data_IF_752940974212
#
_entry.id   IF_752940974212
#
_cell.length_a   1.000
_cell.length_b   1.000
_cell.length_c   1.000
_cell.angle_alpha   90.00
_cell.angle_beta   90.00
_cell.angle_gamma   90.00
#
_symmetry.space_group_name_H-M   'P 1'
#
loop_
_entity.id
_entity.type
_entity.pdbx_description
1 polymer ?
#
# COMPACT_ATOMS: atom_id res chain seq x y z
N UNK A 1 -11.36 29.98 24.49
CA UNK A 1 -10.89 29.24 23.08
C UNK A 1 -9.48 28.96 23.15
N UNK A 2 -8.44 29.62 23.66
CA UNK A 2 -6.97 29.68 23.53
C UNK A 2 -6.51 28.30 24.45
N UNK A 3 -7.11 28.22 25.26
CA UNK A 3 -6.77 26.96 26.37
C UNK A 3 -6.73 25.69 25.73
N UNK A 4 -7.70 25.32 24.86
CA UNK A 4 -8.45 24.44 23.91
C UNK A 4 -7.62 24.09 22.66
N UNK A 5 -6.67 25.01 21.70
CA UNK A 5 -5.70 25.40 20.73
C UNK A 5 -4.33 24.77 21.84
N UNK A 6 -4.30 24.99 23.17
CA UNK A 6 -2.57 24.92 23.35
C UNK A 6 -2.29 23.09 23.89
N UNK A 7 -3.83 22.52 24.68
CA UNK A 7 -3.55 21.48 24.56
C UNK A 7 -3.69 20.37 23.46
N UNK A 8 -4.12 20.94 22.46
CA UNK A 8 -4.54 20.39 21.17
C UNK A 8 -2.64 20.35 20.32
N UNK A 9 -1.97 21.09 20.67
CA UNK A 9 -0.75 21.05 20.34
C UNK A 9 0.54 20.49 21.65
N UNK A 10 0.15 20.44 22.64
CA UNK A 10 0.81 19.77 23.79
C UNK A 10 0.51 18.18 23.22
N UNK A 11 -0.86 17.43 23.01
CA UNK A 11 -0.40 16.17 22.31
C UNK A 11 -0.18 15.85 21.03
N UNK A 12 -0.21 16.80 19.78
CA UNK A 12 0.65 16.71 19.00
C UNK A 12 2.02 16.62 19.01
N UNK A 13 2.81 17.27 19.99
CA UNK A 13 3.68 17.50 20.45
C UNK A 13 4.57 16.31 21.16
N UNK A 14 3.38 15.50 21.88
CA UNK A 14 4.06 14.61 22.88
C UNK A 14 3.90 13.26 21.95
N UNK A 15 2.93 12.78 21.08
CA UNK A 15 2.75 12.24 20.07
C UNK A 15 4.24 11.98 19.02
N UNK A 16 4.50 13.20 18.96
CA UNK A 16 6.09 13.26 17.59
C UNK A 16 7.24 12.96 18.55
N UNK A 17 6.97 13.34 19.80
CA UNK A 17 8.27 12.80 20.77
C UNK A 17 8.48 11.41 20.36
N UNK A 18 7.33 10.56 20.85
CA UNK A 18 7.01 9.18 21.41
C UNK A 18 7.74 8.58 19.60
N UNK A 19 6.91 8.80 18.63
CA UNK A 19 7.50 8.38 17.62
C UNK A 19 9.00 8.39 16.94
N UNK A 20 9.10 9.78 17.83
CA UNK A 20 10.75 9.56 17.28
C UNK A 20 11.67 8.62 17.78
N UNK A 21 11.25 8.47 19.21
CA UNK A 21 12.12 8.05 19.79
C UNK A 21 11.85 6.45 19.98
N UNK A 22 10.83 6.07 19.31
CA UNK A 22 10.68 4.96 19.22
C UNK A 22 11.49 4.43 17.39
N UNK A 23 11.20 5.31 16.81
CA UNK A 23 12.29 4.98 15.85
C UNK A 23 13.40 5.07 15.77
N UNK A 24 14.48 5.66 16.91
CA UNK A 24 15.49 5.83 16.94
C UNK A 24 16.04 4.10 17.82
N UNK A 25 15.32 3.33 18.55
CA UNK A 25 15.49 2.51 18.37
C UNK A 25 15.07 1.42 18.04
N UNK A 26 13.92 1.30 17.24
CA UNK A 26 14.11 0.15 15.71
C UNK A 26 14.89 0.54 14.69
N UNK A 27 15.32 1.87 14.45
CA UNK A 27 16.04 1.70 13.32
C UNK A 27 17.62 1.71 14.16
N UNK A 28 18.04 1.19 15.06
CA UNK A 28 19.46 0.90 15.83
C UNK A 28 19.30 -0.42 15.71
N UNK A 29 18.13 -0.82 16.17
CA UNK A 29 18.50 -2.81 16.22
C UNK A 29 18.20 -3.36 14.27
N UNK A 30 17.19 -2.63 13.71
CA UNK A 30 17.23 -3.21 12.44
C UNK A 30 18.67 -3.27 11.79
N UNK A 31 19.50 -2.03 11.78
CA UNK A 31 20.53 -1.48 11.54
C UNK A 31 21.54 -2.41 11.69
N UNK A 32 21.16 -3.12 13.68
CA UNK A 32 22.58 -4.06 13.80
C UNK A 32 22.12 -5.23 12.91
N UNK A 33 20.79 -5.99 13.05
CA UNK A 33 20.67 -6.81 11.85
C UNK A 33 20.90 -7.03 10.56
N UNK A 34 20.76 -5.60 10.23
CA UNK A 34 20.65 -5.67 8.81
C UNK A 34 22.45 -5.50 8.18
N UNK A 35 22.90 -4.61 9.02
CA UNK A 35 24.56 -4.36 8.91
C UNK A 35 25.60 -5.98 9.40
N UNK A 36 25.47 -6.24 10.54
CA UNK A 36 26.27 -7.03 11.41
C UNK A 36 26.42 -8.20 11.93
N UNK A 37 24.52 -8.90 11.92
CA UNK A 37 24.18 -9.55 11.71
C UNK A 37 24.45 -10.99 10.54
N UNK A 38 24.29 -12.17 10.62
CA UNK A 38 24.04 -13.39 9.83
C UNK A 38 22.90 -13.09 8.62
N UNK A 39 22.54 -13.58 7.77
CA UNK A 39 21.34 -13.55 6.88
C UNK A 39 19.99 -13.97 7.64
N UNK A 40 20.37 -15.00 8.02
CA UNK A 40 19.28 -16.34 8.60
C UNK A 40 18.82 -15.27 9.77
N UNK A 41 19.24 -14.01 10.52
CA UNK A 41 18.81 -13.55 11.85
C UNK A 41 18.27 -12.34 11.59
N UNK A 42 18.23 -11.66 10.14
CA UNK A 42 18.00 -10.46 9.75
C UNK A 42 16.24 -10.81 9.32
N UNK A 43 15.89 -11.08 10.10
CA UNK A 43 14.11 -11.09 9.96
C UNK A 43 13.36 -10.14 11.46
N UNK A 44 12.18 -10.16 11.54
CA UNK A 44 11.58 -9.51 12.77
C UNK A 44 11.16 -10.95 13.92
N UNK A 45 11.32 -11.88 13.80
CA UNK A 45 11.28 -12.61 15.03
C UNK A 45 12.63 -12.15 15.46
N UNK A 46 14.40 -12.38 15.17
CA UNK A 46 15.13 -11.72 16.12
C UNK A 46 15.42 -10.11 16.46
N UNK A 47 14.54 -9.28 15.58
CA UNK A 47 14.22 -8.06 16.33
C UNK A 47 13.30 -7.86 17.34
N UNK A 48 12.39 -9.08 17.75
CA UNK A 48 11.40 -8.87 18.47
C UNK A 48 11.62 -9.73 19.81
N UNK A 49 12.82 -11.06 19.89
CA UNK A 49 14.16 -11.35 20.50
C UNK A 49 14.84 -10.65 21.49
N UNK A 50 15.40 -9.54 20.63
CA UNK A 50 15.99 -8.62 20.85
C UNK A 50 15.47 -7.27 21.98
N UNK A 51 14.06 -7.00 21.64
CA UNK A 51 13.14 -6.14 22.11
C UNK A 51 12.78 -6.69 23.45
N UNK A 52 12.90 -8.17 23.73
CA UNK A 52 12.35 -9.02 24.57
C UNK A 52 13.25 -9.43 25.40
N UNK A 53 14.61 -9.38 25.14
CA UNK A 53 15.85 -9.36 25.71
C UNK A 53 16.52 -7.86 26.76
N UNK A 54 15.69 -6.53 26.18
CA UNK A 54 15.68 -5.52 26.74
C UNK A 54 14.93 -5.09 28.07
N UNK A 55 15.91 -5.51 29.13
CA UNK A 55 14.91 -4.97 30.44
C UNK A 55 15.49 -3.61 30.48
N UNK A 56 14.47 -2.72 31.51
CA UNK A 56 14.75 -1.27 31.78
C UNK A 56 14.79 -0.92 33.60
N UNK A 57 15.68 -1.11 34.15
CA UNK A 57 15.51 -0.73 35.93
C UNK A 57 15.51 0.39 35.87
N UNK A 58 14.06 0.88 37.14
CA UNK A 58 13.85 1.91 36.90
C UNK A 58 15.06 2.41 38.26
N UNK A 59 15.33 1.73 39.18
CA UNK A 59 15.90 1.98 40.01
C UNK A 59 17.92 1.91 39.69
N UNK A 60 18.21 1.55 38.79
CA UNK A 60 19.58 1.19 38.58
C UNK A 60 20.13 2.00 37.43
N UNK A 61 19.90 2.99 37.06
CA UNK A 61 20.68 3.70 35.83
C UNK A 61 22.20 3.26 35.26
N UNK A 62 22.43 2.35 36.08
CA UNK A 62 23.93 1.46 35.53
C UNK A 62 23.74 -0.22 34.86
N UNK A 63 22.69 -0.29 35.27
CA UNK A 63 21.92 -1.19 34.42
C UNK A 63 21.89 -1.88 32.97
N UNK A 64 22.66 -2.96 32.65
CA UNK A 64 22.73 -2.97 31.27
C UNK A 64 22.34 -4.52 31.05
N UNK A 65 21.82 -4.37 29.99
CA UNK A 65 20.83 -5.82 29.13
C UNK A 65 21.76 -6.07 28.14
N UNK A 66 21.11 -7.22 27.99
CA UNK A 66 22.31 -7.99 26.68
C UNK A 66 22.41 -7.27 25.70
N UNK A 67 21.59 -6.59 25.09
CA UNK A 67 21.69 -5.69 23.75
C UNK A 67 22.15 -4.17 24.01
N UNK A 68 22.74 -4.22 25.18
CA UNK A 68 23.43 -2.71 25.65
C UNK A 68 24.88 -2.98 25.47
N UNK A 69 25.01 -4.64 25.76
CA UNK A 69 26.34 -5.08 25.76
C UNK A 69 26.50 -5.18 24.28
N UNK A 70 25.38 -5.74 23.37
CA UNK A 70 26.43 -6.11 21.91
C UNK A 70 26.79 -4.70 21.19
N UNK A 71 25.59 -3.58 21.71
CA UNK A 71 26.64 -2.47 21.44
C UNK A 71 27.43 -1.69 21.50
N UNK A 72 27.79 -2.06 22.57
CA UNK A 72 28.90 -1.86 23.56
C UNK A 72 30.13 -1.95 22.88
N UNK A 73 30.23 -3.57 22.44
CA UNK A 73 31.36 -4.09 21.96
C UNK A 73 31.06 -3.90 20.25
N UNK A 74 30.22 -3.59 19.86
CA UNK A 74 30.02 -3.25 18.37
C UNK A 74 30.25 -1.81 18.51
N UNK A 75 30.78 -0.84 19.18
CA UNK A 75 31.04 0.59 19.57
C UNK A 75 32.69 0.45 19.56
N UNK A 76 32.88 -0.62 20.52
CA UNK A 76 34.47 -0.66 20.38
C UNK A 76 35.18 -1.23 19.25
N UNK A 77 34.80 -1.90 17.93
CA UNK A 77 34.82 -2.63 16.85
C UNK A 77 34.57 -1.79 16.36
N UNK A 78 33.22 -1.00 15.67
CA UNK A 78 32.98 -0.32 14.89
C UNK A 78 32.58 1.43 14.94
N UNK A 79 33.19 2.46 15.83
CA UNK A 79 33.18 3.22 16.71
C UNK A 79 32.14 4.13 15.64
N UNK A 80 32.27 4.14 14.25
CA UNK A 80 31.34 5.00 13.65
C UNK A 80 30.15 4.45 12.60
N UNK A 81 29.93 2.96 13.58
CA UNK A 81 28.67 2.97 12.95
C UNK A 81 27.35 3.48 13.05
N UNK A 82 26.26 3.18 12.26
CA UNK A 82 25.15 4.16 12.17
C UNK A 82 23.91 3.31 13.12
N UNK A 83 24.40 1.79 13.52
CA UNK A 83 23.62 1.56 14.47
C UNK A 83 23.92 1.42 15.56
N UNK A 84 25.11 2.11 15.85
CA UNK A 84 25.79 2.43 17.25
C UNK A 84 25.83 3.82 17.67
N UNK A 85 25.14 4.86 16.36
CA UNK A 85 24.79 6.10 16.69
C UNK A 85 23.67 6.30 17.28
N UNK A 86 22.59 5.57 16.21
CA UNK A 86 21.09 5.42 16.99
C UNK A 86 21.35 5.32 18.22
N UNK A 87 21.30 4.04 18.28
CA UNK A 87 21.70 3.31 19.83
C UNK A 87 21.73 4.45 21.57
N UNK A 88 22.85 5.28 21.13
CA UNK A 88 23.83 5.81 21.60
C UNK A 88 22.34 6.93 21.89
N UNK A 89 21.63 7.69 20.99
CA UNK A 89 20.37 8.67 20.92
C UNK A 89 19.45 8.11 21.92
N UNK A 90 19.17 6.83 21.08
CA UNK A 90 18.08 6.13 22.44
C UNK A 90 18.66 6.39 23.75
N UNK A 91 19.60 5.90 24.14
CA UNK A 91 20.21 5.41 25.32
C UNK A 91 19.94 7.13 26.44
N UNK A 92 19.82 7.81 25.40
CA UNK A 92 19.90 9.04 26.45
C UNK A 92 18.28 9.35 27.15
N UNK A 93 17.38 8.43 26.67
CA UNK A 93 16.19 8.16 27.04
C UNK A 93 16.49 7.55 28.69
N UNK A 94 16.46 7.89 29.87
CA UNK A 94 16.29 7.26 30.85
C UNK A 94 15.00 6.54 31.70
N UNK A 95 15.42 5.77 32.53
CA UNK A 95 14.31 5.04 33.50
C UNK A 95 13.04 4.98 32.56
N UNK A 96 12.13 5.61 33.30
CA UNK A 96 10.32 5.48 32.80
C UNK A 96 10.21 5.72 31.11
N UNK A 97 11.32 6.53 30.46
CA UNK A 97 10.82 7.18 29.39
C UNK A 97 11.36 5.94 28.45
N UNK A 98 12.43 5.25 29.02
CA UNK A 98 13.15 4.41 28.02
C UNK A 98 11.81 3.04 28.59
N UNK A 99 11.83 2.31 29.22
CA UNK A 99 10.80 1.33 29.54
C UNK A 99 9.57 1.46 28.38
N UNK A 100 9.02 2.82 28.89
CA UNK A 100 7.76 3.04 27.87
C UNK A 100 7.82 3.58 26.19
N UNK A 101 8.70 3.23 25.91
CA UNK A 101 9.74 3.14 24.34
C UNK A 101 9.48 2.08 24.38
N UNK A 102 10.09 0.94 25.12
CA UNK A 102 10.17 -0.38 24.56
C UNK A 102 8.42 -1.53 24.79
N UNK A 103 7.63 -0.84 25.40
CA UNK A 103 6.46 -1.18 25.73
C UNK A 103 5.83 -0.30 24.18
N UNK A 104 5.74 0.25 23.82
CA UNK A 104 4.95 0.85 22.73
C UNK A 104 6.16 0.31 21.28
N UNK A 105 6.96 0.18 21.45
CA UNK A 105 7.54 -0.55 20.18
C UNK A 105 7.22 -2.76 20.09
N UNK A 106 7.14 -3.07 21.72
CA UNK A 106 6.42 -4.23 21.34
C UNK A 106 5.07 -4.26 20.84
N UNK A 107 4.22 -2.87 21.20
CA UNK A 107 2.55 -3.07 20.77
C UNK A 107 3.00 -2.91 19.72
N UNK A 108 3.58 -2.27 18.71
CA UNK A 108 3.53 -2.07 17.06
C UNK A 108 4.41 -3.35 16.28
N UNK A 109 4.89 -4.13 17.03
CA UNK A 109 5.21 -5.15 16.49
C UNK A 109 5.00 -6.92 16.79
N UNK A 110 3.82 -6.27 18.04
CA UNK A 110 2.95 -7.55 18.40
C UNK A 110 2.44 -8.52 17.48
N UNK A 111 1.89 -8.00 16.13
CA UNK A 111 1.50 -8.77 15.02
C UNK A 111 2.31 -9.78 14.03
N UNK A 112 4.27 -9.31 14.57
CA UNK A 112 5.32 -10.47 14.10
C UNK A 112 5.11 -11.30 15.47
N UNK A 113 4.78 -11.69 16.60
CA UNK A 113 4.64 -12.52 17.25
C UNK A 113 3.74 -13.39 16.65
N UNK A 114 2.73 -13.18 16.30
CA UNK A 114 1.75 -14.42 15.75
C UNK A 114 2.33 -15.61 14.79
N UNK A 115 2.36 -16.85 15.02
CA UNK A 115 3.50 -17.96 14.40
C UNK A 115 3.13 -17.44 13.05
N UNK A 116 2.07 -17.65 12.49
CA UNK A 116 1.72 -17.82 10.59
C UNK A 116 2.66 -16.42 10.53
N UNK A 117 2.36 -15.09 11.04
CA UNK A 117 3.14 -14.00 10.24
C UNK A 117 5.43 -14.15 10.52
N UNK A 118 5.46 -15.13 11.67
CA UNK A 118 6.61 -15.30 12.16
C UNK A 118 7.27 -16.07 11.11
N UNK A 119 6.88 -17.06 10.18
CA UNK A 119 6.95 -18.09 9.33
C UNK A 119 7.18 -17.31 8.30
N UNK A 120 6.04 -16.49 8.05
CA UNK A 120 5.68 -15.69 6.43
C UNK A 120 6.64 -14.69 6.61
N UNK A 121 7.33 -14.00 7.36
CA UNK A 121 8.49 -13.09 6.98
C UNK A 121 9.51 -13.56 7.88
N UNK A 122 10.41 -15.06 7.92
CA UNK A 122 11.60 -15.82 8.51
C UNK A 122 12.16 -14.91 7.23
N UNK A 123 12.22 -15.69 6.14
CA UNK A 123 12.92 -15.34 4.79
C UNK A 123 12.29 -14.84 3.38
N UNK A 124 13.06 -14.36 2.70
CA UNK A 124 12.15 -13.73 1.38
C UNK A 124 12.10 -14.53 0.56
N UNK A 125 10.77 -15.04 0.49
CA UNK A 125 10.38 -15.77 -0.63
C UNK A 125 9.33 -15.60 -1.57
N UNK A 126 9.70 -13.78 -1.30
CA UNK A 126 8.66 -13.35 -2.76
C UNK A 126 9.95 -12.80 -3.68
N UNK A 127 11.34 -12.85 -3.63
CA UNK A 127 12.21 -11.89 -4.94
C UNK A 127 11.53 -11.25 -5.20
N UNK A 128 10.97 -9.73 -4.59
CA UNK A 128 10.36 -8.87 -5.23
C UNK A 128 11.38 -8.14 -5.96
N UNK A 129 12.72 -8.17 -5.80
CA UNK A 129 13.58 -7.06 -7.05
C UNK A 129 13.92 -8.05 -8.24
N UNK A 130 13.03 -9.21 -8.31
CA UNK A 130 13.42 -9.32 -9.56
C UNK A 130 12.01 -10.13 -10.84
N UNK A 131 10.99 -9.52 -9.74
CA UNK A 131 9.89 -8.91 -10.68
C UNK A 131 9.90 -8.60 -12.38
N UNK A 132 11.16 -7.60 -12.48
CA UNK A 132 11.07 -7.32 -13.76
C UNK A 132 12.04 -7.35 -14.56
N UNK A 133 12.34 -8.93 -13.97
CA UNK A 133 13.76 -9.51 -14.30
C UNK A 133 13.58 -10.60 -15.65
N UNK A 134 11.83 -10.90 -14.64
CA UNK A 134 11.66 -12.07 -15.48
C UNK A 134 10.22 -12.57 -15.58
N UNK A 135 9.02 -13.01 -16.59
CA UNK A 135 7.55 -13.12 -16.01
C UNK A 135 7.74 -13.35 -15.24
N UNK A 136 6.89 -12.83 -14.31
CA UNK A 136 6.40 -13.43 -13.23
C UNK A 136 4.93 -13.18 -12.87
N UNK A 137 3.87 -13.38 -12.34
CA UNK A 137 2.63 -13.26 -11.70
C UNK A 137 2.90 -13.58 -9.99
N UNK A 138 2.88 -12.74 -9.45
CA UNK A 138 2.11 -12.21 -8.11
C UNK A 138 1.05 -11.97 -6.95
N UNK A 139 0.50 -13.17 -6.89
CA UNK A 139 -0.84 -12.99 -6.18
C UNK A 139 -0.53 -12.79 -4.75
N UNK A 140 -1.08 -11.42 -4.17
CA UNK A 140 -1.47 -11.16 -2.80
C UNK A 140 -2.72 -11.31 -2.37
N UNK A 141 -3.19 -12.31 -1.81
CA UNK A 141 -4.56 -12.77 -1.03
C UNK A 141 -4.72 -12.23 0.44
N UNK A 142 -5.99 -11.31 0.42
CA UNK A 142 -5.72 -10.73 1.99
C UNK A 142 -7.70 -10.69 2.65
N UNK A 143 -8.16 -10.95 2.98
CA UNK A 143 -9.24 -10.81 3.81
C UNK A 143 -9.98 -9.88 3.34
N UNK A 144 -11.46 -10.03 3.21
CA UNK A 144 -11.95 -8.35 2.86
C UNK A 144 -12.64 -8.02 4.17
N UNK A 145 -12.88 -9.25 4.61
CA UNK A 145 -13.75 -8.84 6.45
C UNK A 145 -12.70 -8.51 7.70
N UNK A 146 -11.65 -9.03 7.53
CA UNK A 146 -10.24 -8.96 8.61
C UNK A 146 -9.12 -7.89 7.67
N UNK A 147 -8.91 -7.00 8.80
CA UNK A 147 -7.76 -5.74 8.05
C UNK A 147 -6.86 -5.68 9.11
N UNK A 148 -6.52 -6.62 10.18
CA UNK A 148 -5.46 -6.96 11.06
C UNK A 148 -4.21 -7.17 9.69
N UNK A 149 -3.90 -7.78 9.17
CA UNK A 149 -2.61 -8.11 8.35
C UNK A 149 -2.55 -7.29 6.91
N UNK A 150 -3.79 -6.31 6.71
CA UNK A 150 -3.05 -5.19 5.40
C UNK A 150 -1.84 -4.24 5.56
N UNK A 151 -1.33 -4.36 7.05
CA UNK A 151 -0.12 -3.49 7.08
C UNK A 151 0.68 -4.66 6.73
N UNK A 152 0.90 -5.71 6.39
CA UNK A 152 1.92 -6.33 5.63
C UNK A 152 1.85 -6.28 4.01
N UNK A 153 0.65 -6.37 3.34
CA UNK A 153 0.77 -5.65 1.87
C UNK A 153 1.22 -4.53 1.70
N UNK A 154 0.78 -3.13 2.65
CA UNK A 154 1.47 -1.77 2.40
C UNK A 154 2.97 -1.69 2.35
N UNK A 155 3.45 -2.75 3.44
CA UNK A 155 4.87 -3.13 3.37
C UNK A 155 5.30 -3.70 2.17
N UNK A 156 4.78 -4.85 1.62
CA UNK A 156 5.04 -5.38 0.38
C UNK A 156 5.66 -4.60 -0.68
N UNK A 157 4.24 -3.23 -1.10
CA UNK A 157 4.01 -2.69 -2.08
C UNK A 157 4.71 -1.87 -1.78
N UNK A 158 5.58 -1.13 -0.57
CA UNK A 158 6.46 0.16 -0.71
C UNK A 158 7.86 -0.48 -0.44
N UNK A 159 8.35 -1.82 -0.58
CA UNK A 159 9.51 -2.69 -0.78
C UNK A 159 9.36 -3.01 -2.66
N UNK A 160 8.67 -3.22 -2.82
CA UNK A 160 8.37 -3.59 -3.98
C UNK A 160 8.19 -2.22 -5.20
N UNK A 161 8.17 -1.22 -5.05
CA UNK A 161 7.96 0.11 -5.99
C UNK A 161 9.62 0.58 -4.90
N UNK A 162 10.15 0.76 -4.05
CA UNK A 162 11.79 1.29 -4.41
C UNK A 162 12.71 0.20 -4.75
N UNK A 163 12.47 -1.15 -4.37
CA UNK A 163 13.25 -1.88 -5.01
C UNK A 163 13.39 -2.17 -6.44
N UNK A 164 12.07 -1.90 -7.13
CA UNK A 164 12.04 -1.60 -8.45
C UNK A 164 12.73 -0.57 -9.23
N UNK A 165 12.28 0.68 -8.58
CA UNK A 165 12.58 1.95 -8.91
C UNK A 165 14.31 1.85 -8.82
N UNK A 166 14.90 1.40 -7.87
CA UNK A 166 16.03 1.61 -7.62
C UNK A 166 17.00 0.82 -8.76
N UNK A 167 16.27 -0.52 -8.59
CA UNK A 167 16.87 -1.27 -9.77
C UNK A 167 16.91 -1.35 -11.37
N UNK A 168 15.55 -0.70 -11.88
CA UNK A 168 15.32 0.47 -12.75
C UNK A 168 16.36 1.38 -13.18
N UNK A 169 17.04 2.49 -12.18
CA UNK A 169 18.09 3.45 -12.53
C UNK A 169 19.44 2.82 -12.12
N UNK A 170 19.53 1.72 -11.33
CA UNK A 170 20.89 1.63 -10.72
C UNK A 170 21.63 0.78 -11.68
N UNK A 171 20.69 -0.38 -12.37
CA UNK A 171 21.01 -1.61 -12.63
C UNK A 171 21.30 -1.34 -14.54
N UNK A 172 19.31 -0.97 -14.47
CA UNK A 172 18.85 -1.06 -16.25
C UNK A 172 18.71 0.39 -16.60
N UNK A 173 19.94 1.34 -16.07
CA UNK A 173 19.95 2.39 -16.37
C UNK A 173 18.39 3.36 -17.09
N UNK A 174 17.42 3.04 -16.43
CA UNK A 174 16.12 3.83 -16.36
C UNK A 174 14.73 2.70 -16.00
N UNK A 175 14.78 1.91 -17.11
CA UNK A 175 13.91 1.10 -17.50
C UNK A 175 14.14 -0.39 -16.63
N UNK A 176 13.21 -1.08 -16.67
CA UNK A 176 13.14 -2.13 -16.30
C UNK A 176 12.82 -2.89 -17.34
N UNK A 177 13.50 -3.99 -18.25
CA UNK A 177 13.72 -5.04 -19.02
C UNK A 177 12.62 -5.76 -19.04
N UNK A 178 11.15 -6.09 -17.98
CA UNK A 178 10.20 -6.72 -18.45
C UNK A 178 9.14 -5.57 -17.71
N UNK A 179 7.68 -5.26 -18.44
CA UNK A 179 7.29 -4.23 -17.61
C UNK A 179 6.20 -4.63 -16.61
N UNK A 180 5.93 -4.13 -15.40
CA UNK A 180 5.64 -4.51 -14.18
C UNK A 180 4.12 -4.06 -13.85
N UNK A 181 3.37 -4.44 -13.81
CA UNK A 181 1.70 -4.20 -13.47
C UNK A 181 1.38 -4.47 -12.35
N UNK A 182 1.13 -3.88 -11.49
CA UNK A 182 0.66 -3.83 -10.28
C UNK A 182 -0.68 -3.51 -10.19
N UNK A 183 -1.79 -4.32 -10.01
CA UNK A 183 -3.21 -4.67 -9.94
C UNK A 183 -3.62 -4.42 -8.64
N UNK A 184 -3.97 -3.30 -8.03
CA UNK A 184 -4.57 -2.98 -6.58
C UNK A 184 -5.96 -3.29 -6.53
N UNK A 185 -6.51 -4.59 -5.93
CA UNK A 185 -8.03 -4.85 -6.17
C UNK A 185 -7.94 -4.08 -4.77
N UNK A 186 -9.99 -3.41 -4.00
CA UNK A 186 -10.01 -2.66 -3.42
C UNK A 186 -8.77 -2.06 -2.71
N UNK A 187 -8.30 -0.85 -3.40
CA UNK A 187 -6.64 -0.44 -2.71
C UNK A 187 -7.33 -0.07 -1.54
N UNK A 188 -8.40 0.88 -1.26
CA UNK A 188 -8.64 1.36 0.20
C UNK A 188 -8.55 0.26 1.63
N UNK A 189 -8.76 -0.97 0.90
CA UNK A 189 -8.30 -2.09 1.92
C UNK A 189 -7.33 -2.36 2.46
N UNK A 190 -6.10 -1.83 1.81
CA UNK A 190 -4.77 -2.45 1.82
C UNK A 190 -4.08 -1.29 3.08
N UNK A 191 -4.83 -0.44 3.01
CA UNK A 191 -4.28 0.71 3.59
C UNK A 191 -3.49 1.78 3.05
N UNK A 192 -2.24 3.04 3.71
CA UNK A 192 -1.89 3.48 3.03
C UNK A 192 -0.48 2.97 2.89
N UNK A 193 -0.56 2.97 0.99
CA UNK A 193 1.19 3.16 1.14
C UNK A 193 1.47 4.47 0.93
N UNK A 194 3.14 4.35 1.73
CA UNK A 194 3.41 5.78 1.85
C UNK A 194 4.46 6.27 0.79
N UNK A 195 3.87 7.51 0.32
CA UNK A 195 4.60 8.49 -0.65
C UNK A 195 3.79 7.86 -2.05
N UNK A 196 2.14 7.07 -2.36
CA UNK A 196 2.19 6.68 -3.45
C UNK A 196 1.84 7.87 -4.59
N UNK A 197 1.67 8.86 -4.04
CA UNK A 197 1.12 10.00 -5.12
C UNK A 197 2.64 10.69 -5.72
N UNK A 198 3.50 10.22 -5.14
CA UNK A 198 5.07 10.69 -5.72
C UNK A 198 5.34 9.58 -7.10
N UNK A 199 5.26 8.10 -6.43
CA UNK A 199 5.23 7.16 -7.02
C UNK A 199 4.55 7.05 -8.55
N UNK A 200 3.34 7.56 -8.41
CA UNK A 200 2.26 7.17 -9.33
C UNK A 200 2.91 8.44 -10.37
N UNK A 201 3.62 9.41 -10.33
CA UNK A 201 3.98 10.15 -10.58
C UNK A 201 5.39 9.92 -11.74
N UNK A 202 6.10 8.49 -11.23
CA UNK A 202 7.48 8.51 -11.63
C UNK A 202 7.66 7.30 -11.97
N UNK A 203 6.91 6.18 -11.59
CA UNK A 203 7.25 4.90 -12.24
C UNK A 203 7.01 4.07 -13.45
N UNK A 204 6.14 5.42 -14.35
CA UNK A 204 5.85 5.28 -15.66
C UNK A 204 7.28 5.24 -16.59
N UNK A 205 8.25 5.71 -16.08
CA UNK A 205 9.14 6.03 -17.17
C UNK A 205 10.51 4.81 -16.39
N UNK A 206 9.89 3.85 -15.85
CA UNK A 206 10.85 2.94 -15.52
C UNK A 206 10.29 1.66 -15.80
N UNK A 207 9.11 1.32 -16.54
CA UNK A 207 8.32 0.67 -17.00
C UNK A 207 6.97 -0.24 -15.77
N UNK A 208 7.12 0.71 -15.10
CA UNK A 208 5.96 0.27 -13.41
C UNK A 208 4.95 0.65 -13.56
N UNK A 209 3.93 0.10 -13.83
CA UNK A 209 2.14 0.64 -14.02
C UNK A 209 1.34 0.31 -12.69
N UNK A 210 0.66 0.98 -12.15
CA UNK A 210 -0.23 1.06 -11.58
C UNK A 210 -1.96 0.70 -11.45
N UNK A 211 -2.47 0.07 -11.29
CA UNK A 211 -3.99 0.21 -11.87
C UNK A 211 -4.90 0.07 -9.89
N UNK A 212 -5.32 1.39 -9.94
CA UNK A 212 -6.34 1.07 -8.62
C UNK A 212 -7.62 0.62 -8.42
N UNK A 213 -8.56 -0.07 -8.18
CA UNK A 213 -9.62 -0.38 -8.21
C UNK A 213 -10.34 0.18 -6.80
N UNK A 214 -11.56 0.54 -6.88
CA UNK A 214 -11.92 1.39 -5.74
C UNK A 214 -13.50 1.43 -5.96
N UNK A 215 -14.32 1.31 -4.99
CA UNK A 215 -15.44 1.49 -4.74
C UNK A 215 -16.01 2.68 -4.94
N UNK A 216 -15.78 3.71 -4.26
CA UNK A 216 -15.89 5.23 -4.47
C UNK A 216 -14.39 6.22 -3.99
N UNK A 217 -14.73 7.30 -4.69
CA UNK A 217 -13.38 8.55 -4.31
C UNK A 217 -13.35 8.74 -3.17
N UNK A 218 -14.44 9.09 -2.29
CA UNK A 218 -14.24 8.88 -0.65
C UNK A 218 -13.54 7.87 -0.12
N UNK A 219 -13.53 7.09 -0.71
CA UNK A 219 -12.46 5.93 0.48
C UNK A 219 -10.61 6.27 0.14
N UNK A 220 -10.59 6.68 -1.44
CA UNK A 220 -9.09 7.44 -1.42
C UNK A 220 -8.69 8.37 -0.65
N UNK A 221 -9.56 9.71 -0.57
CA UNK A 221 -9.79 10.84 0.23
C UNK A 221 -9.73 10.92 1.84
N UNK A 222 -10.45 9.46 1.97
CA UNK A 222 -10.14 8.73 3.26
C UNK A 222 -9.11 8.78 3.88
N UNK A 223 -8.27 7.91 2.80
CA UNK A 223 -6.85 7.36 3.27
C UNK A 223 -5.51 8.30 3.30
N UNK A 224 -5.88 9.07 2.00
CA UNK A 224 -4.25 10.16 1.23
C UNK A 224 -4.89 11.19 1.17
N UNK A 225 -6.13 11.87 2.07
CA UNK A 225 -6.40 13.00 2.11
C UNK A 225 -6.65 14.15 0.85
N UNK A 226 -5.68 15.15 1.37
CA UNK A 226 -5.22 16.08 0.18
C UNK A 226 -4.42 15.37 -0.90
N UNK A 227 -3.73 14.60 -0.66
CA UNK A 227 -3.14 13.81 -1.25
C UNK A 227 -3.54 12.48 -2.86
N UNK A 228 -4.98 12.53 -2.08
CA UNK A 228 -5.90 11.74 -3.12
C UNK A 228 -6.03 12.90 -4.62
N UNK A 229 -6.31 13.70 -4.48
CA UNK A 229 -6.64 14.41 -5.96
C UNK A 229 -4.72 14.57 -6.67
N UNK A 230 -3.81 14.70 -5.93
CA UNK A 230 -3.01 14.63 -6.90
C UNK A 230 -2.80 12.98 -7.37
N UNK A 231 -3.03 12.15 -6.71
CA UNK A 231 -2.97 10.43 -7.35
C UNK A 231 -3.90 10.03 -8.15
N UNK A 232 -5.15 10.66 -8.27
CA UNK A 232 -6.16 11.03 -9.49
C UNK A 232 -5.60 11.58 -10.60
N UNK A 233 -4.95 12.52 -10.47
CA UNK A 233 -4.81 13.48 -11.27
C UNK A 233 -3.45 12.97 -12.16
N UNK A 234 -2.52 11.79 -11.81
CA UNK A 234 -1.48 11.29 -12.24
C UNK A 234 -2.14 10.05 -13.11
N UNK A 235 -3.19 9.87 -13.20
CA UNK A 235 -3.71 8.55 -13.79
C UNK A 235 -4.14 9.30 -14.87
N UNK A 236 -3.67 8.61 -15.89
CA UNK A 236 -3.66 8.29 -17.51
C UNK A 236 -5.20 8.05 -17.42
N UNK A 237 -5.62 6.93 -17.46
CA UNK A 237 -6.41 6.12 -17.71
C UNK A 237 -7.11 6.23 -16.47
N UNK A 238 -9.02 6.34 -16.72
CA UNK A 238 -10.07 6.50 -15.62
C UNK A 238 -11.24 5.49 -16.39
N UNK A 239 -11.62 4.74 -15.20
CA UNK A 239 -12.78 3.69 -15.81
C UNK A 239 -13.78 3.85 -14.71
N UNK A 240 -15.21 4.11 -15.21
CA UNK A 240 -15.91 4.38 -14.28
C UNK A 240 -16.88 2.98 -14.40
N UNK A 241 -16.95 2.18 -13.63
CA UNK A 241 -18.39 1.20 -13.81
C UNK A 241 -19.61 1.28 -14.01
N UNK A 242 -19.98 1.97 -13.07
CA UNK A 242 -20.91 2.46 -12.34
C UNK A 242 -21.02 2.81 -10.81
N UNK A 243 -22.14 2.96 -10.09
CA UNK A 243 -21.76 3.27 -8.92
C UNK A 243 -23.07 4.43 -8.17
N UNK A 244 -23.57 4.83 -7.34
CA UNK A 244 -24.15 5.80 -6.59
C UNK A 244 -23.30 6.45 -5.84
N UNK A 245 -22.56 6.66 -5.62
CA UNK A 245 -21.83 7.55 -4.62
C UNK A 245 -21.44 8.95 -5.10
N UNK A 246 -22.75 10.09 -4.11
CA UNK A 246 -22.33 11.35 -4.77
C UNK A 246 -21.35 12.13 -5.18
N UNK A 247 -19.93 12.07 -4.52
CA UNK A 247 -19.16 12.90 -5.18
C UNK A 247 -18.04 12.23 -5.93
N UNK A 248 -17.98 10.82 -5.92
CA UNK A 248 -17.67 10.29 -7.52
C UNK A 248 -18.73 11.12 -9.01
N UNK A 249 -19.87 10.75 -8.27
CA UNK A 249 -20.58 11.06 -9.52
C UNK A 249 -20.23 12.39 -9.92
N UNK A 250 -20.32 13.55 -9.29
CA UNK A 250 -20.73 15.04 -9.00
C UNK A 250 -18.69 14.94 -9.76
N UNK A 251 -18.09 14.25 -9.82
CA UNK A 251 -16.53 14.69 -10.20
C UNK A 251 -16.34 14.11 -11.65
N UNK A 252 -16.98 13.47 -11.71
CA UNK A 252 -17.41 12.75 -13.21
C UNK A 252 -18.49 13.46 -13.97
N UNK A 253 -19.19 14.21 -13.74
CA UNK A 253 -20.13 14.88 -14.35
C UNK A 253 -19.50 16.05 -14.66
N UNK A 254 -18.47 16.72 -13.72
CA UNK A 254 -17.78 17.52 -13.69
C UNK A 254 -16.80 17.37 -14.92
N UNK A 255 -15.98 16.47 -14.90
CA UNK A 255 -14.76 15.98 -15.80
C UNK A 255 -15.44 15.37 -17.64
N UNK A 256 -16.75 15.23 -17.26
CA UNK A 256 -16.89 14.88 -18.88
C UNK A 256 -17.21 16.54 -19.30
N UNK A 257 -17.77 17.48 -18.53
CA UNK A 257 -17.99 18.56 -19.32
C UNK A 257 -19.51 18.91 -19.52
N UNK A 258 -19.45 20.17 -20.56
CA UNK A 258 -20.89 20.45 -20.79
C UNK A 258 -21.14 20.44 -22.49
N UNK A 259 -21.81 20.37 -23.09
CA UNK A 259 -22.86 20.68 -24.47
C UNK A 259 -23.31 21.34 -24.42
N UNK A 260 -23.37 22.76 -25.70
CA UNK A 260 -24.47 23.56 -26.05
C UNK A 260 -25.74 23.05 -26.46
N UNK A 261 -26.39 23.31 -25.47
CA UNK A 261 -27.84 22.88 -26.48
C UNK A 261 -28.54 24.49 -27.03
N UNK A 262 -29.38 24.69 -27.70
CA UNK A 262 -30.35 25.46 -28.06
C UNK A 262 -31.17 25.42 -27.28
N UNK A 263 -31.94 26.61 -26.51
CA UNK A 263 -33.51 26.42 -25.91
C UNK A 263 -34.14 27.65 -26.52
N UNK A 264 -35.57 27.10 -26.89
CA UNK A 264 -36.26 28.01 -27.33
C UNK A 264 -37.57 28.32 -26.21
N UNK A 265 -37.71 29.45 -25.82
CA UNK A 265 -38.45 29.89 -25.39
C UNK A 265 -39.73 30.42 -25.67
N UNK A 266 -40.92 30.14 -25.67
CA UNK A 266 -42.00 30.65 -26.57
C UNK A 266 -42.85 31.29 -25.37
N UNK A 267 -43.05 32.48 -25.42
CA UNK A 267 -43.55 33.51 -24.21
C UNK A 267 -45.17 34.00 -25.58
N UNK A 268 -46.27 33.47 -25.13
CA UNK A 268 -47.46 33.90 -25.28
C UNK A 268 -48.03 34.64 -24.53
N UNK A 269 -48.52 36.13 -24.76
CA UNK A 269 -48.65 37.37 -24.44
C UNK A 269 -50.60 37.15 -24.85
N UNK A 270 -51.45 36.57 -23.91
CA UNK A 270 -52.77 36.99 -24.07
C UNK A 270 -53.61 38.34 -23.64
N UNK A 271 -53.72 39.26 -24.81
CA UNK A 271 -53.75 39.94 -23.85
C UNK A 271 -54.76 40.47 -25.05
N UNK A 272 -55.17 42.32 -24.98
CA UNK A 272 -56.01 43.33 -26.13
C UNK A 272 -54.93 43.54 -26.98
N UNK A 273 -53.48 42.96 -26.98
CA UNK A 273 -52.72 43.10 -28.22
C UNK A 273 -51.68 41.85 -28.29
N UNK A 274 -52.04 40.80 -28.86
CA UNK A 274 -51.39 39.22 -28.37
C UNK A 274 -49.94 39.68 -29.23
N UNK A 275 -49.22 39.10 -28.40
CA UNK A 275 -47.45 39.10 -29.13
C UNK A 275 -46.81 37.75 -28.82
N UNK A 276 -46.56 37.08 -29.60
CA UNK A 276 -45.50 36.41 -30.09
C UNK A 276 -44.17 36.59 -29.93
N UNK A 277 -43.40 35.98 -29.04
CA UNK A 277 -42.13 36.09 -28.91
C UNK A 277 -41.72 34.75 -28.95
N UNK A 278 -40.19 34.43 -29.85
CA UNK A 278 -39.44 33.18 -29.72
C UNK A 278 -38.18 33.88 -28.84
N UNK A 279 -37.59 33.43 -28.01
CA UNK A 279 -36.39 33.80 -27.43
C UNK A 279 -35.70 32.72 -27.10
N UNK A 280 -34.33 32.95 -28.08
CA UNK A 280 -33.68 31.50 -28.60
C UNK A 280 -32.42 31.97 -27.38
N UNK A 281 -31.85 30.84 -26.68
CA UNK A 281 -30.99 30.97 -25.85
C UNK A 281 -29.99 29.62 -25.81
N UNK A 282 -29.25 29.88 -25.97
CA UNK A 282 -27.72 28.63 -25.94
C UNK A 282 -27.58 28.49 -24.52
N UNK A 283 -27.60 27.22 -23.83
CA UNK A 283 -27.57 27.05 -22.70
C UNK A 283 -26.52 25.72 -22.63
N UNK A 284 -25.36 25.84 -21.29
CA UNK A 284 -24.43 24.87 -21.33
C UNK A 284 -25.32 23.70 -20.69
N UNK A 285 -25.35 22.12 -21.20
CA UNK A 285 -26.05 21.15 -20.69
C UNK A 285 -24.80 20.34 -19.79
N UNK A 286 -25.01 19.82 -19.31
CA UNK A 286 -23.57 18.75 -19.15
C UNK A 286 -24.07 17.07 -19.52
N UNK A 287 -23.16 17.10 -20.01
CA UNK A 287 -22.82 16.40 -21.20
C UNK A 287 -23.31 14.66 -20.53
N UNK A 288 -23.52 14.21 -19.35
CA UNK A 288 -24.15 13.58 -18.99
C UNK A 288 -24.12 13.80 -17.10
N UNK A 289 -25.53 14.11 -16.85
CA UNK A 289 -25.91 14.70 -14.89
C UNK A 289 -25.42 13.08 -14.47
N UNK A 290 -25.96 14.24 -13.16
CA UNK A 290 -25.53 12.80 -11.92
C UNK A 290 -26.68 11.68 -11.63
N UNK A 291 -27.64 12.10 -12.44
CA UNK A 291 -29.26 11.35 -12.30
C UNK A 291 -28.82 10.11 -13.32
N UNK A 292 -28.40 10.87 -14.44
CA UNK A 292 -27.78 9.74 -15.42
C UNK A 292 -27.23 9.02 -15.11
N UNK A 293 -25.95 9.69 -15.00
CA UNK A 293 -24.56 8.95 -14.32
C UNK A 293 -25.30 7.77 -13.38
N UNK A 294 -25.87 8.26 -12.38
CA UNK A 294 -26.52 6.88 -11.38
C UNK A 294 -26.97 6.11 -11.68
N UNK A 295 -28.18 5.96 -12.91
CA UNK A 295 -28.73 5.17 -13.36
C UNK A 295 -27.81 4.41 -14.74
N UNK A 296 -26.50 4.72 -14.94
CA UNK A 296 -25.90 3.71 -16.23
C UNK A 296 -26.24 2.21 -15.86
N UNK A 297 -26.42 2.09 -17.12
CA UNK A 297 -26.34 0.67 -17.25
C UNK A 297 -25.43 -0.29 -17.11
N UNK A 298 -25.69 -1.20 -16.79
CA UNK A 298 -24.80 -2.42 -15.57
C UNK A 298 -23.57 -3.03 -17.03
N UNK A 299 -24.14 -3.12 -18.15
CA UNK A 299 -23.14 -3.33 -19.02
C UNK A 299 -22.51 -1.80 -20.05
N UNK A 300 -22.39 -0.64 -19.43
CA UNK A 300 -21.72 -0.15 -19.69
C UNK A 300 -20.62 0.86 -18.97
N UNK A 301 -19.76 1.39 -19.42
CA UNK A 301 -18.69 2.05 -18.40
C UNK A 301 -17.91 3.50 -19.69
N UNK A 302 -17.72 4.47 -18.37
CA UNK A 302 -17.53 5.66 -19.16
C UNK A 302 -15.66 5.32 -18.96
N UNK A 303 -15.03 5.23 -20.20
CA UNK A 303 -13.74 5.19 -20.22
C UNK A 303 -13.39 6.85 -20.07
N UNK A 304 -12.27 7.25 -19.80
CA UNK A 304 -11.52 9.09 -19.62
C UNK A 304 -10.26 8.59 -20.01
N UNK A 305 -9.31 8.98 -20.72
CA UNK A 305 -8.06 8.50 -21.39
C UNK A 305 -7.51 10.38 -21.61
N UNK A 306 -6.40 10.81 -20.79
CA UNK A 306 -5.66 11.92 -20.74
C UNK A 306 -5.09 12.25 -22.55
N UNK A 307 -5.79 13.37 -23.00
CA UNK A 307 -5.67 13.64 -23.93
C UNK A 307 -6.63 13.52 -25.05
N UNK A 308 -7.88 12.78 -25.05
CA UNK A 308 -9.01 12.21 -25.74
C UNK A 308 -9.75 12.60 -24.98
N UNK A 309 -11.08 12.90 -25.82
CA UNK A 309 -12.61 12.76 -25.26
C UNK A 309 -13.28 11.76 -24.77
N UNK A 310 -13.86 11.70 -23.78
CA UNK A 310 -14.19 10.63 -22.82
C UNK A 310 -15.16 9.32 -23.80
N UNK A 311 -15.46 8.22 -23.40
CA UNK A 311 -16.34 6.93 -24.01
C UNK A 311 -16.88 6.77 -23.65
N UNK A 312 -18.44 6.84 -23.78
CA UNK A 312 -19.28 5.59 -23.32
C UNK A 312 -19.11 4.51 -24.25
N UNK A 313 -18.79 2.91 -23.57
CA UNK A 313 -18.78 1.84 -23.77
C UNK A 313 -18.97 0.86 -23.39
N UNK A 314 -19.28 -0.32 -24.13
CA UNK A 314 -19.68 -1.63 -23.42
C UNK A 314 -18.49 -2.63 -22.30
N UNK A 315 -19.27 -3.06 -21.07
CA UNK A 315 -18.13 -3.60 -20.72
C UNK A 315 -17.96 -4.80 -21.40
N UNK A 316 -16.79 -5.76 -20.89
CA UNK A 316 -16.70 -6.84 -21.90
C UNK A 316 -16.91 -7.83 -20.84
N UNK A 317 -17.61 -8.73 -22.13
CA UNK A 317 -17.99 -9.84 -21.77
C UNK A 317 -17.14 -10.81 -21.81
N UNK A 318 -16.52 -11.15 -20.04
CA UNK A 318 -15.85 -11.86 -19.70
C UNK A 318 -15.91 -13.54 -20.51
N UNK A 319 -16.95 -14.17 -20.93
CA UNK A 319 -17.38 -15.17 -21.17
C UNK A 319 -16.82 -15.70 -22.50
N UNK A 320 -16.37 -14.70 -23.39
CA UNK A 320 -15.83 -14.45 -24.21
C UNK A 320 -14.36 -13.79 -24.74
N UNK A 321 -13.62 -14.45 -23.80
CA UNK A 321 -12.00 -14.22 -23.48
C UNK A 321 -11.91 -15.86 -23.32
N UNK A 322 -10.85 -15.91 -24.14
CA UNK A 322 -10.42 -17.40 -24.59
C UNK A 322 -10.03 -18.15 -23.62
N UNK A 323 -9.51 -17.48 -22.33
CA UNK A 323 -9.24 -17.94 -21.37
C UNK A 323 -9.94 -18.35 -20.08
N UNK A 324 -11.46 -17.89 -20.34
CA UNK A 324 -12.44 -17.64 -19.64
C UNK A 324 -12.71 -19.43 -19.23
N UNK A 325 -12.40 -20.24 -20.01
CA UNK A 325 -12.30 -22.21 -19.91
C UNK A 325 -11.53 -22.79 -18.45
N UNK A 326 -10.51 -21.55 -18.34
CA UNK A 326 -9.53 -21.54 -17.04
C UNK A 326 -10.21 -21.54 -15.57
N UNK A 327 -10.84 -20.57 -15.77
CA UNK A 327 -11.83 -19.91 -14.27
C UNK A 327 -12.48 -20.81 -13.45
N UNK A 328 -12.83 -20.64 -12.10
CA UNK A 328 -13.43 -21.38 -11.57
C UNK A 328 -14.85 -20.98 -11.86
N UNK A 329 -15.37 -19.86 -12.30
CA UNK A 329 -16.95 -19.35 -13.21
C UNK A 329 -17.26 -20.40 -14.33
N UNK A 330 -16.14 -20.82 -15.00
CA UNK A 330 -16.38 -21.68 -16.02
C UNK A 330 -16.83 -23.51 -15.48
N UNK A 331 -15.28 -23.69 -14.71
CA UNK A 331 -15.63 -25.30 -14.19
C UNK A 331 -14.85 -25.01 -12.66
N UNK A 332 -15.47 -25.31 -11.71
CA UNK A 332 -15.14 -25.47 -10.28
C UNK A 332 -13.78 -26.53 -9.74
N UNK A 333 -13.96 -26.86 -11.18
CA UNK A 333 -12.80 -27.82 -10.71
C UNK A 333 -11.21 -27.06 -10.94
N UNK A 334 -11.57 -25.75 -11.73
CA UNK A 334 -9.92 -24.78 -12.14
C UNK A 334 -10.32 -23.59 -10.45
N UNK A 335 -11.09 -24.21 -9.62
CA UNK A 335 -10.65 -23.42 -8.58
C UNK A 335 -9.14 -23.92 -7.64
N UNK A 336 -8.70 -23.12 -7.45
CA UNK A 336 -7.45 -23.37 -6.89
C UNK A 336 -7.41 -23.61 -5.23
N UNK A 337 -7.12 -24.70 -4.78
CA UNK A 337 -6.88 -25.64 -3.61
C UNK A 337 -5.69 -24.84 -3.23
N UNK A 338 -5.72 -23.71 -2.37
CA UNK A 338 -4.84 -23.48 -1.44
C UNK A 338 -4.13 -24.29 -0.63
N UNK A 339 -4.08 -25.75 -0.13
CA UNK A 339 -3.98 -26.21 0.20
C UNK A 339 -3.25 -27.04 0.06
N UNK A 340 -3.70 -27.84 -1.15
CA UNK A 340 -2.90 -28.72 -1.84
C UNK A 340 -1.82 -27.88 -3.01
N UNK A 341 -2.06 -26.54 -3.08
CA UNK A 341 -0.74 -25.80 -3.38
C UNK A 341 0.63 -25.69 -2.75
N UNK A 342 0.40 -25.37 -1.75
CA UNK A 342 1.34 -25.49 -0.56
C UNK A 342 1.75 -26.84 -0.09
N UNK A 343 1.13 -27.79 -0.31
CA UNK A 343 1.46 -29.04 -0.18
C UNK A 343 2.52 -29.49 -1.24
N UNK A 344 2.46 -28.80 -2.31
CA UNK A 344 3.25 -28.72 -3.42
C UNK A 344 4.62 -28.07 -3.52
N UNK A 345 4.35 -27.21 -2.40
CA UNK A 345 6.00 -26.36 -2.59
C UNK A 345 6.83 -26.78 -1.53
N UNK A 346 6.41 -28.27 -0.74
CA UNK A 346 7.66 -28.86 -0.28
C UNK A 346 8.87 -29.44 -1.48
N UNK A 347 8.71 -28.90 -2.77
CA UNK A 347 9.55 -29.34 -4.01
C UNK A 347 10.94 -28.31 -3.51
N UNK A 348 11.85 -29.19 -2.81
CA UNK A 348 13.91 -29.14 -3.30
C UNK A 348 13.83 -28.03 -4.32
N UNK A 349 14.20 -26.71 -3.74
CA UNK A 349 14.92 -26.20 -4.90
C UNK A 349 15.96 -26.65 -5.53
N UNK A 350 15.65 -26.74 -6.79
CA UNK A 350 17.53 -27.10 -6.93
C UNK A 350 18.59 -26.57 -6.94
N UNK A 351 18.32 -25.48 -6.21
CA UNK A 351 19.76 -24.66 -5.60
C UNK A 351 19.78 -24.97 -4.11
N UNK A 352 19.03 -25.53 -3.39
CA UNK A 352 19.02 -26.12 -1.76
C UNK A 352 20.32 -26.88 -1.87
N UNK A 353 21.20 -26.54 -1.02
CA UNK A 353 22.29 -27.75 -0.50
C UNK A 353 21.86 -27.96 0.69
N UNK A 354 21.51 -29.98 0.34
CA UNK A 354 21.35 -30.33 1.32
C UNK A 354 23.15 -30.81 2.29
N UNK A 355 22.50 -30.71 3.33
CA UNK A 355 23.30 -31.67 4.37
C UNK A 355 22.77 -33.36 4.52
N UNK A 356 23.25 -33.87 3.86
CA UNK A 356 22.75 -35.56 4.48
C UNK A 356 23.51 -36.04 5.34
N UNK A 357 22.05 -35.93 7.14
CA UNK A 357 22.34 -36.38 8.06
C UNK A 357 21.82 -38.04 8.16
N UNK A 358 23.15 -38.83 8.50
CA UNK A 358 22.69 -40.20 8.41
C UNK A 358 21.31 -39.78 9.76
N UNK A 359 20.47 -40.71 9.75
CA UNK A 359 19.60 -41.19 10.45
C UNK A 359 19.54 -41.63 11.95
N UNK A 360 20.61 -42.20 11.83
CA UNK A 360 21.01 -42.44 12.93
C UNK A 360 21.70 -41.74 14.03
N UNK A 361 22.06 -40.73 13.58
CA UNK A 361 22.53 -39.15 14.44
C UNK A 361 22.03 -38.25 14.81
N UNK A 362 20.95 -38.45 14.62
CA UNK A 362 19.23 -37.71 15.16
C UNK A 362 19.11 -38.22 16.50
N UNK A 363 18.93 -37.35 17.67
CA UNK A 363 18.59 -37.55 19.07
C UNK A 363 17.61 -37.94 18.59
N UNK A 364 16.94 -39.49 19.76
CA UNK A 364 15.95 -39.36 20.11
C UNK A 364 14.62 -38.66 20.30
N UNK A 365 13.22 -38.38 19.50
CA UNK A 365 12.31 -37.71 20.02
C UNK A 365 11.64 -37.53 21.12
#
# INVERSE_FOLDING_TARGET
>A
RDLVRSRGLGDVYKRQFWDKAERLLLVSLIAYLHYEAPVEEQNFATLLEMLNTMQVSEDDETYQNPVDLLFEDLGKKKPKSFAVRQYKLYKLAAGKTAKSILISCGARLSPFDIQEVRDATMYDELELDKLGDRKTALFLIMSDTDSTFNFLISMIYTQLFNLLCDKADDVYGGKLPIHVRCLIDECANIGQIPQLEKLVATIRSREISACLVLQTRSQLKAIYKDNADTIVGNMDSQIFLGGSEPTTLKDLAEALGKETIDSYNNSDTRGNSPSYGTNYQKLGHELMSRDELAVLDGGKCILQLRGVRPFLSDKYDLTQHPNYKYTSDYDPKNALDIEKFLKRKEKIHPDDTFIMVDADSLPPA
#
